data_IF_769803707847
#
_entry.id   IF_769803707847
#
_cell.length_a   1.000
_cell.length_b   1.000
_cell.length_c   1.000
_cell.angle_alpha   90.00
_cell.angle_beta   90.00
_cell.angle_gamma   90.00
#
_symmetry.space_group_name_H-M   'P 1'
#
loop_
_entity.id
_entity.type
_entity.pdbx_description
1 polymer ?
#
# COMPACT_ATOMS: atom_id res chain seq x y z
N UNK A 1 -0.12 10.84 -22.92
CA UNK A 1 -0.78 9.84 -23.13
C UNK A 1 -0.13 9.06 -21.84
N UNK A 2 -0.99 9.05 -20.79
CA UNK A 2 -0.67 8.48 -19.90
C UNK A 2 -0.76 6.47 -19.79
N UNK A 3 0.28 6.11 -19.40
CA UNK A 3 0.16 4.71 -19.80
C UNK A 3 -0.40 4.32 -18.39
N UNK A 4 -1.76 3.77 -18.32
CA UNK A 4 -2.78 3.45 -17.66
C UNK A 4 -2.11 1.63 -17.95
N UNK A 5 -2.07 1.36 -16.65
CA UNK A 5 -1.46 -0.02 -16.40
C UNK A 5 -2.66 -0.99 -16.76
N UNK A 6 -2.70 -1.44 -17.53
CA UNK A 6 -3.65 -2.33 -18.36
C UNK A 6 -3.88 -3.95 -16.78
N UNK A 7 -5.25 -4.14 -16.55
CA UNK A 7 -4.84 -5.61 -16.16
C UNK A 7 -4.54 -6.46 -16.52
N UNK A 8 -4.92 -7.08 -17.98
CA UNK A 8 -4.76 -7.41 -19.07
C UNK A 8 -3.08 -7.69 -18.76
N UNK A 9 -1.73 -7.05 -18.43
CA UNK A 9 -0.90 -6.60 -18.62
C UNK A 9 -0.06 -7.35 -17.41
N UNK A 10 -1.13 -7.42 -16.48
CA UNK A 10 -1.00 -7.80 -14.80
C UNK A 10 -1.10 -9.28 -14.88
N UNK A 11 -2.07 -9.90 -15.55
CA UNK A 11 -2.68 -11.19 -15.78
C UNK A 11 -1.37 -11.80 -16.48
N UNK A 12 -0.76 -11.68 -17.71
CA UNK A 12 0.59 -11.69 -18.32
C UNK A 12 1.71 -11.80 -17.83
N UNK A 13 1.73 -10.99 -16.68
CA UNK A 13 3.34 -11.18 -15.88
C UNK A 13 3.43 -11.92 -14.71
N UNK A 14 2.03 -12.44 -14.16
CA UNK A 14 1.87 -13.17 -13.07
C UNK A 14 1.52 -14.74 -13.43
N UNK A 15 0.89 -15.06 -14.66
CA UNK A 15 -0.21 -15.91 -15.33
C UNK A 15 -1.46 -16.26 -14.39
N UNK A 16 -1.57 -15.49 -13.45
CA UNK A 16 -2.95 -15.63 -12.66
C UNK A 16 -4.13 -15.76 -13.20
N UNK A 17 -4.73 -17.21 -13.63
CA UNK A 17 -6.11 -17.17 -13.79
C UNK A 17 -7.30 -15.94 -12.57
N UNK A 18 -7.44 -15.00 -13.50
CA UNK A 18 -7.88 -13.91 -12.18
C UNK A 18 -9.63 -13.78 -12.51
N UNK A 19 -10.30 -14.58 -11.25
CA UNK A 19 -11.68 -14.24 -10.84
C UNK A 19 -11.50 -13.10 -9.97
N UNK A 20 -12.47 -12.42 -10.43
CA UNK A 20 -12.28 -10.67 -9.88
C UNK A 20 -12.12 -10.20 -8.33
N UNK A 21 -11.19 -10.70 -7.90
CA UNK A 21 -11.06 -9.75 -6.74
C UNK A 21 -9.81 -8.55 -6.56
N UNK A 22 -11.13 -7.64 -6.72
CA UNK A 22 -10.27 -6.34 -6.33
C UNK A 22 -9.20 -6.18 -5.05
N UNK A 23 -8.07 -6.77 -5.97
CA UNK A 23 -7.33 -6.68 -4.90
C UNK A 23 -5.54 -5.63 -5.20
N UNK A 24 -5.94 -4.28 -3.91
CA UNK A 24 -4.73 -3.74 -4.02
C UNK A 24 -3.35 -3.82 -4.29
N UNK A 25 -3.27 -5.05 -4.24
CA UNK A 25 -1.87 -5.69 -4.22
C UNK A 25 -1.55 -5.74 -6.27
N UNK A 26 -2.70 -6.30 -6.84
CA UNK A 26 -2.21 -6.54 -8.55
C UNK A 26 -2.33 -5.37 -9.20
N UNK A 27 -2.07 -3.74 -9.16
CA UNK A 27 -1.62 -2.47 -9.37
C UNK A 27 -0.59 -2.26 -9.04
N UNK A 28 -0.51 -2.79 -8.19
CA UNK A 28 0.86 -2.31 -7.18
C UNK A 28 1.83 -3.22 -7.19
N UNK A 29 1.38 -4.59 -7.77
CA UNK A 29 2.32 -5.96 -8.01
C UNK A 29 3.06 -5.79 -9.31
N UNK A 30 2.20 -5.14 -10.31
CA UNK A 30 2.52 -5.04 -11.98
C UNK A 30 4.35 -3.79 -11.45
N UNK A 31 3.70 -2.78 -10.85
CA UNK A 31 5.07 -2.18 -10.37
C UNK A 31 6.30 -2.33 -10.11
N UNK A 32 6.35 -3.05 -8.91
CA UNK A 32 7.16 -3.87 -8.12
C UNK A 32 7.94 -4.94 -8.83
N UNK A 33 7.39 -5.82 -9.89
CA UNK A 33 7.59 -6.88 -10.46
C UNK A 33 8.68 -6.33 -11.10
N UNK A 34 9.17 -5.49 -11.89
CA UNK A 34 10.44 -5.35 -12.48
C UNK A 34 11.34 -4.29 -12.29
N UNK A 35 11.23 -4.48 -10.32
CA UNK A 35 12.12 -3.15 -10.10
C UNK A 35 13.87 -4.22 -9.55
N UNK A 36 14.52 -4.14 -9.17
CA UNK A 36 15.35 -4.46 -9.00
C UNK A 36 15.77 -4.51 -7.11
N UNK A 37 15.06 -5.64 -6.58
CA UNK A 37 15.60 -5.53 -4.82
C UNK A 37 14.67 -4.19 -4.29
N UNK A 38 13.18 -4.22 -4.42
CA UNK A 38 12.58 -3.04 -4.33
C UNK A 38 12.87 -2.69 -2.36
N UNK A 39 12.88 -2.39 -2.08
CA UNK A 39 12.31 -1.69 -0.79
C UNK A 39 10.84 -1.35 -0.34
N UNK A 40 9.74 -1.83 -0.08
CA UNK A 40 8.39 -1.19 -0.11
C UNK A 40 8.35 -1.20 1.07
N UNK A 41 6.89 -0.11 1.74
CA UNK A 41 6.33 0.17 3.03
C UNK A 41 4.67 0.21 2.20
N UNK A 42 3.94 -0.59 3.09
CA UNK A 42 2.46 -0.76 3.51
C UNK A 42 2.12 -0.44 4.28
N UNK A 43 1.19 0.74 3.96
CA UNK A 43 0.70 1.27 5.57
C UNK A 43 -0.83 0.86 5.41
N UNK A 44 -1.03 -0.47 6.27
CA UNK A 44 -2.64 -1.36 6.94
C UNK A 44 -2.30 -2.45 5.68
N UNK A 45 -1.87 -3.52 6.50
CA UNK A 45 -2.07 -4.92 6.74
C UNK A 45 -3.20 -5.69 6.21
N UNK A 46 -4.00 -4.98 6.82
CA UNK A 46 -5.18 -6.09 7.48
C UNK A 46 -4.56 -7.10 7.95
N UNK A 47 -5.11 -8.49 6.24
CA UNK A 47 -5.02 -10.24 6.50
C UNK A 47 -3.94 -10.42 5.48
N UNK A 48 -3.68 -8.92 5.03
CA UNK A 48 -1.79 -9.70 4.21
C UNK A 48 -1.73 -10.11 3.16
N UNK A 49 -2.72 -9.67 2.55
CA UNK A 49 -3.43 -10.21 0.79
C UNK A 49 -2.32 -9.37 -0.48
N UNK A 50 -2.65 -7.45 0.40
CA UNK A 50 -1.80 -6.99 -0.69
C UNK A 50 -0.01 -7.43 -0.55
N UNK A 51 0.31 -7.61 0.66
CA UNK A 51 1.41 -8.22 1.38
C UNK A 51 1.98 -9.61 0.95
N UNK A 52 1.42 -10.55 0.85
CA UNK A 52 1.41 -11.49 0.01
C UNK A 52 1.57 -11.86 -0.91
N UNK A 53 0.74 -11.22 -2.15
CA UNK A 53 0.72 -10.46 -3.54
C UNK A 53 2.08 -9.95 -4.36
N UNK A 54 2.69 -8.73 -3.32
CA UNK A 54 3.94 -8.30 -3.42
C UNK A 54 5.13 -9.04 -3.17
N UNK A 55 5.42 -9.63 -2.00
CA UNK A 55 6.36 -10.96 -1.63
C UNK A 55 6.38 -12.16 -2.33
N UNK A 56 5.34 -12.64 -3.25
CA UNK A 56 5.49 -13.41 -4.41
C UNK A 56 5.63 -12.72 -6.25
N UNK A 57 5.28 -11.71 -6.15
CA UNK A 57 5.22 -11.09 -7.48
C UNK A 57 6.95 -10.43 -8.10
N UNK A 58 7.59 -10.32 -6.47
CA UNK A 58 8.91 -10.00 -6.66
C UNK A 58 9.91 -10.87 -5.70
N UNK A 59 10.88 -12.20 -5.82
CA UNK A 59 11.58 -12.53 -4.99
C UNK A 59 12.53 -11.52 -4.25
N UNK A 60 13.28 -10.64 -4.69
CA UNK A 60 14.03 -10.24 -3.98
C UNK A 60 13.27 -8.53 -3.61
N UNK A 61 12.04 -8.61 -3.52
CA UNK A 61 11.68 -7.34 -2.35
C UNK A 61 11.24 -7.47 -1.04
N UNK A 62 11.71 -6.41 -0.48
CA UNK A 62 11.70 -6.42 0.82
C UNK A 62 10.28 -5.25 1.25
N UNK A 63 9.62 -6.46 2.38
CA UNK A 63 8.39 -5.38 2.81
C UNK A 63 8.83 -5.18 4.20
N UNK A 64 7.71 -4.05 4.00
CA UNK A 64 7.84 -3.62 6.00
C UNK A 64 6.40 -2.93 5.52
N UNK A 65 5.29 -3.76 6.54
CA UNK A 65 3.66 -3.61 6.48
C UNK A 65 3.41 -2.67 8.33
N UNK A 66 3.10 -1.85 8.26
CA UNK A 66 2.42 -1.31 9.49
C UNK A 66 0.85 -1.28 9.63
N UNK A 67 0.61 -1.65 10.44
CA UNK A 67 -0.96 -1.61 11.46
C UNK A 67 -0.66 -1.93 12.61
N UNK A 68 -1.61 -1.11 13.47
CA UNK A 68 -1.47 -1.56 15.16
C UNK A 68 -1.90 -2.78 15.27
N UNK A 69 -3.31 -3.20 14.65
CA UNK A 69 -3.59 -4.14 15.15
C UNK A 69 -4.97 -4.42 16.63
N UNK A 70 -5.03 -3.15 16.37
CA UNK A 70 -6.41 -2.59 17.77
C UNK A 70 -7.39 -2.42 17.02
N UNK A 71 -8.64 -2.84 17.77
CA UNK A 71 -10.11 -2.65 17.61
C UNK A 71 -10.22 -0.62 17.39
N UNK A 72 -10.49 -1.00 16.18
CA UNK A 72 -11.40 0.15 15.98
C UNK A 72 -12.49 0.89 15.48
N UNK A 73 -13.20 1.72 14.87
CA UNK A 73 -14.13 1.77 13.99
C UNK A 73 -13.83 2.77 12.33
N UNK A 74 -14.34 1.94 11.26
CA UNK A 74 -13.93 2.29 9.80
C UNK A 74 -14.69 3.37 9.56
N UNK A 75 -13.88 3.76 8.38
CA UNK A 75 -14.57 4.86 7.80
C UNK A 75 -15.92 4.90 7.73
N UNK A 76 -16.92 3.91 7.68
CA UNK A 76 -18.33 3.81 7.62
C UNK A 76 -18.72 3.48 8.43
N UNK A 77 -18.26 3.63 9.81
CA UNK A 77 -18.66 3.44 11.26
C UNK A 77 -18.90 1.95 12.07
N UNK A 78 -18.55 0.51 11.08
CA UNK A 78 -18.44 -0.47 11.18
C UNK A 78 -17.40 -0.52 12.59
N UNK A 79 -17.71 -1.21 13.82
CA UNK A 79 -16.30 -1.59 14.56
C UNK A 79 -15.81 -2.68 14.19
N UNK A 80 -14.04 -2.71 13.79
CA UNK A 80 -13.73 -3.87 14.12
C UNK A 80 -12.96 -4.20 14.79
N UNK A 81 -13.07 -5.56 15.18
CA UNK A 81 -12.72 -6.26 17.09
C UNK A 81 -12.09 -7.35 16.31
N UNK A 82 -11.17 -8.26 16.95
CA UNK A 82 -10.73 -9.29 17.16
C UNK A 82 -9.03 -8.90 16.23
N UNK A 83 -8.75 -7.82 16.83
CA UNK A 83 -7.26 -7.42 15.14
C UNK A 83 -6.13 -8.33 15.77
N UNK A 84 -5.99 -8.33 17.19
CA UNK A 84 -5.14 -9.66 17.41
C UNK A 84 -4.79 -10.60 16.72
N UNK A 85 -6.35 -11.36 16.56
CA UNK A 85 -6.24 -12.47 16.11
C UNK A 85 -5.77 -12.87 14.39
N UNK A 86 -6.38 -11.28 14.10
CA UNK A 86 -6.04 -11.19 12.35
C UNK A 86 -4.11 -11.00 12.56
N UNK A 87 -3.83 -9.99 13.43
CA UNK A 87 -2.14 -10.33 13.39
C UNK A 87 -1.56 -11.63 13.62
N UNK A 88 -2.06 -12.47 14.59
CA UNK A 88 -1.65 -13.15 14.30
C UNK A 88 -1.90 -14.44 12.82
N UNK A 89 -2.53 -14.51 12.64
CA UNK A 89 -3.14 -15.13 11.42
C UNK A 89 -2.20 -14.61 10.19
N UNK A 90 -2.11 -13.23 9.67
CA UNK A 90 -0.88 -12.43 8.95
C UNK A 90 0.28 -13.05 9.69
N UNK A 91 0.79 -13.41 10.68
CA UNK A 91 2.24 -13.60 11.12
C UNK A 91 2.09 -14.92 10.55
N UNK A 92 0.85 -15.82 10.85
CA UNK A 92 1.58 -17.20 10.41
C UNK A 92 1.49 -17.38 9.10
N UNK A 93 0.69 -16.59 8.17
CA UNK A 93 0.61 -16.52 6.49
C UNK A 93 1.50 -16.79 6.12
N UNK A 94 2.64 -15.68 6.84
CA UNK A 94 3.37 -14.36 6.07
C UNK A 94 5.15 -15.28 6.20
N UNK A 95 4.95 -16.49 7.37
CA UNK A 95 5.80 -16.91 7.83
C UNK A 95 7.17 -17.68 7.03
N UNK A 96 6.79 -18.00 5.98
CA UNK A 96 7.59 -18.59 4.54
C UNK A 96 8.54 -16.94 4.10
N UNK A 97 8.16 -15.74 4.59
CA UNK A 97 8.99 -14.77 4.05
C UNK A 97 9.53 -14.09 5.18
N UNK A 98 9.94 -14.54 6.63
CA UNK A 98 10.77 -13.81 7.67
C UNK A 98 11.75 -13.32 7.23
N UNK A 99 12.92 -13.64 5.81
CA UNK A 99 13.85 -13.40 5.73
C UNK A 99 13.94 -11.63 4.96
N UNK A 100 12.56 -11.49 4.73
CA UNK A 100 12.24 -10.38 3.69
C UNK A 100 10.68 -9.43 4.00
N UNK A 101 10.34 -10.12 5.05
CA UNK A 101 9.01 -9.44 5.44
C UNK A 101 8.72 -8.66 6.70
N UNK A 102 8.52 -7.70 6.86
CA UNK A 102 8.63 -7.17 8.59
C UNK A 102 7.32 -6.43 9.16
N UNK A 103 6.71 -6.78 10.13
CA UNK A 103 5.68 -6.30 10.41
C UNK A 103 5.71 -4.88 11.16
N UNK A 104 5.51 -4.15 11.72
CA UNK A 104 5.64 -2.82 12.31
C UNK A 104 4.18 -2.70 13.11
N UNK A 105 4.09 -3.07 14.38
CA UNK A 105 2.51 -3.16 14.97
C UNK A 105 2.88 -2.07 15.75
N UNK A 106 2.25 -0.54 15.06
CA UNK A 106 2.17 0.77 15.83
C UNK A 106 1.25 1.23 14.58
N UNK A 107 0.34 2.70 15.04
CA UNK A 107 -0.26 3.07 14.22
C UNK A 107 0.71 3.91 13.14
N UNK A 108 0.20 4.51 12.05
CA UNK A 108 1.00 4.99 10.89
C UNK A 108 1.44 6.08 11.81
N UNK A 109 1.08 7.40 12.38
CA UNK A 109 2.09 8.05 12.92
C UNK A 109 2.88 7.91 14.03
N UNK A 110 2.99 6.43 14.61
CA UNK A 110 3.85 6.27 15.23
C UNK A 110 5.15 5.66 14.57
N UNK A 111 5.14 4.58 13.81
CA UNK A 111 5.50 4.20 12.79
C UNK A 111 6.36 4.58 11.66
N UNK A 112 5.59 6.38 11.00
CA UNK A 112 6.39 7.36 10.64
C UNK A 112 7.97 8.13 11.17
N UNK A 113 7.86 7.83 12.24
CA UNK A 113 9.39 8.55 13.51
C UNK A 113 10.08 7.36 13.51
N UNK A 114 10.16 6.03 12.79
CA UNK A 114 11.05 4.87 13.00
C UNK A 114 11.46 4.95 11.43
N UNK A 115 11.05 5.69 10.42
CA UNK A 115 11.86 5.11 8.96
C UNK A 115 12.37 6.77 8.78
N UNK A 116 13.76 6.92 8.26
CA UNK A 116 14.36 7.62 7.45
C UNK A 116 14.12 7.80 6.14
N UNK A 117 13.92 8.93 5.95
CA UNK A 117 13.77 9.95 4.68
C UNK A 117 14.40 9.21 3.44
N UNK A 118 13.99 8.85 2.58
CA UNK A 118 14.38 8.57 1.19
C UNK A 118 14.70 6.95 1.48
N UNK A 119 14.22 5.92 1.83
CA UNK A 119 14.57 4.64 1.77
C UNK A 119 13.86 3.68 1.25
N UNK A 120 12.98 4.05 1.16
CA UNK A 120 11.28 3.00 0.30
C UNK A 120 11.94 3.58 -1.42
N UNK A 121 11.80 2.64 -2.15
CA UNK A 121 11.56 2.79 -3.57
C UNK A 121 10.01 2.73 -3.95
N UNK A 122 9.27 2.17 -2.88
CA UNK A 122 7.39 2.22 -2.99
C UNK A 122 6.95 2.47 -1.43
N UNK A 123 5.88 3.57 -1.43
CA UNK A 123 4.86 3.62 -0.51
C UNK A 123 3.62 3.73 -0.75
N UNK A 124 3.06 2.53 -0.13
CA UNK A 124 1.46 2.12 -0.39
C UNK A 124 0.93 2.71 0.80
N UNK A 125 -0.23 3.54 0.53
CA UNK A 125 -1.33 3.64 1.72
C UNK A 125 -2.76 3.16 1.59
N UNK A 126 -3.05 1.94 2.34
CA UNK A 126 -3.91 1.38 2.44
C UNK A 126 -4.77 1.24 4.00
N UNK A 127 -4.73 1.84 4.69
CA UNK A 127 -4.98 2.13 6.08
C UNK A 127 -6.41 2.51 6.54
N UNK A 128 -6.44 3.04 7.11
CA UNK A 128 -7.36 3.46 7.36
C UNK A 128 -8.44 5.04 6.53
N UNK A 129 -9.24 5.10 5.93
CA UNK A 129 -9.88 5.76 4.67
C UNK A 129 -10.22 6.89 5.12
N UNK A 130 -10.39 7.53 5.99
CA UNK A 130 -10.68 9.16 6.31
C UNK A 130 -10.13 9.93 5.46
N UNK A 131 -10.67 10.93 5.34
CA UNK A 131 -9.88 11.84 4.95
C UNK A 131 -8.29 13.15 5.78
N UNK A 132 -8.75 12.59 7.27
CA UNK A 132 -8.01 13.38 7.90
C UNK A 132 -6.58 12.17 8.07
N UNK A 133 -7.12 10.92 8.33
CA UNK A 133 -6.02 10.08 8.25
C UNK A 133 -4.93 10.21 7.15
N UNK A 134 -5.72 9.72 5.73
CA UNK A 134 -4.66 9.69 4.48
C UNK A 134 -4.26 10.83 3.98
N UNK A 135 -4.61 12.26 4.44
CA UNK A 135 -4.10 13.36 5.06
C UNK A 135 -2.49 13.63 5.84
N UNK A 136 -3.04 13.27 6.80
CA UNK A 136 -1.19 13.09 7.73
C UNK A 136 -0.69 12.06 7.07
N UNK A 137 -0.90 10.49 6.23
CA UNK A 137 0.70 9.49 5.98
C UNK A 137 0.46 10.16 5.07
N UNK A 138 -0.07 11.23 4.16
CA UNK A 138 0.51 11.66 2.80
C UNK A 138 1.81 12.51 3.46
N UNK A 139 1.16 13.40 4.42
CA UNK A 139 2.18 14.21 5.00
C UNK A 139 3.51 13.77 5.84
N UNK A 140 3.46 12.35 6.43
CA UNK A 140 4.30 11.64 6.85
C UNK A 140 5.41 10.80 6.17
N UNK A 141 4.91 10.20 5.51
CA UNK A 141 5.37 9.05 4.48
C UNK A 141 5.80 9.59 3.07
N UNK A 142 5.12 10.81 2.47
CA UNK A 142 6.12 10.91 1.18
C UNK A 142 7.50 11.58 1.57
N UNK A 143 8.49 12.19 2.40
CA UNK A 143 9.32 12.24 2.19
C UNK A 143 10.56 10.77 2.00
N UNK A 144 9.48 9.56 2.79
CA UNK A 144 10.00 8.20 2.88
C UNK A 144 10.40 7.46 1.79
N UNK A 145 9.67 8.24 0.63
CA UNK A 145 9.95 7.67 -0.49
C UNK A 145 11.22 7.98 -1.11
N UNK A 146 12.11 7.49 -2.11
CA UNK A 146 13.05 8.08 -2.83
C UNK A 146 13.05 9.01 -3.72
N UNK A 147 13.61 9.60 -4.34
CA UNK A 147 13.32 10.48 -5.65
C UNK A 147 13.34 9.66 -7.04
N UNK A 148 12.53 9.52 -7.68
CA UNK A 148 12.59 8.59 -8.93
C UNK A 148 11.31 7.51 -8.38
N UNK A 149 11.26 7.09 -6.62
CA UNK A 149 10.09 6.07 -6.17
C UNK A 149 8.81 6.37 -6.58
N UNK A 150 7.78 5.37 -5.76
CA UNK A 150 6.10 5.33 -6.18
C UNK A 150 5.69 5.80 -4.69
N UNK A 151 4.97 6.70 -5.03
CA UNK A 151 4.30 7.04 -3.90
C UNK A 151 2.64 7.07 -4.54
N UNK A 152 1.76 5.66 -3.73
CA UNK A 152 0.49 4.93 -4.08
C UNK A 152 -0.04 5.00 -3.08
N UNK A 153 -1.66 4.76 -2.90
CA UNK A 153 -2.39 4.41 -2.14
C UNK A 153 -3.83 3.34 -2.78
N UNK A 154 -4.56 2.99 -2.29
CA UNK A 154 -5.36 2.58 -3.22
C UNK A 154 -7.28 3.40 -2.18
N UNK A 155 -8.71 2.69 -3.27
CA UNK A 155 -10.00 3.05 -2.72
C UNK A 155 -9.96 4.84 -3.13
N UNK A 156 -9.46 5.02 -4.36
CA UNK A 156 -9.54 6.42 -5.21
C UNK A 156 -10.46 6.72 -5.71
N UNK A 157 -11.61 5.68 -5.98
CA UNK A 157 -12.46 5.95 -6.72
C UNK A 157 -14.04 5.61 -5.71
N UNK A 158 -13.44 4.28 -4.98
CA UNK A 158 -14.64 4.13 -3.45
C UNK A 158 -14.95 5.06 -3.08
N UNK A 159 -13.97 5.58 -2.43
CA UNK A 159 -13.94 6.45 -0.96
C UNK A 159 -13.57 7.79 -1.21
N UNK A 160 -14.69 8.82 -1.05
CA UNK A 160 -14.68 10.20 -1.33
C UNK A 160 -13.75 11.10 -0.43
N UNK A 161 -12.75 10.76 0.72
CA UNK A 161 -12.39 11.08 1.27
C UNK A 161 -10.59 10.50 1.30
N UNK A 162 -10.58 9.91 0.27
CA UNK A 162 -9.42 9.65 -0.27
C UNK A 162 -9.15 10.15 -1.25
N UNK A 163 -10.02 10.01 -2.23
CA UNK A 163 -9.82 11.05 -3.45
C UNK A 163 -9.58 12.04 -3.42
N UNK A 164 -10.19 13.25 -2.28
CA UNK A 164 -10.28 14.53 -2.29
C UNK A 164 -8.40 14.27 -1.27
N UNK A 165 -8.40 13.90 -0.15
CA UNK A 165 -6.87 13.77 0.45
C UNK A 165 -5.92 13.52 -0.81
N UNK A 166 -6.16 12.91 -1.66
CA UNK A 166 -4.82 12.22 -2.80
C UNK A 166 -4.62 13.32 -3.26
N UNK A 167 -5.79 13.78 -3.70
CA UNK A 167 -5.73 15.30 -4.63
C UNK A 167 -5.21 16.35 -4.22
N UNK A 168 -5.66 16.67 -3.13
CA UNK A 168 -5.11 18.21 -2.76
C UNK A 168 -4.02 17.93 -1.85
N UNK A 169 -3.34 16.90 -2.00
CA UNK A 169 -1.88 16.60 -1.64
C UNK A 169 -0.85 16.08 -2.71
N UNK A 170 -1.00 15.80 -3.45
CA UNK A 170 -0.86 15.89 -5.10
C UNK A 170 -0.48 17.26 -6.04
N UNK A 171 -1.64 17.91 -5.52
CA UNK A 171 -1.58 19.32 -6.03
C UNK A 171 -0.40 20.24 -5.29
N UNK A 172 -0.45 19.85 -3.84
CA UNK A 172 0.47 20.53 -2.76
C UNK A 172 2.00 20.48 -3.30
N UNK A 173 2.17 19.14 -3.62
CA UNK A 173 3.44 18.61 -3.71
C UNK A 173 4.09 18.95 -5.62
N UNK A 174 2.92 19.31 -6.71
CA UNK A 174 3.23 19.85 -7.70
C UNK A 174 3.11 18.43 -8.86
N UNK A 175 2.39 17.12 -8.49
CA UNK A 175 2.21 16.15 -8.93
C UNK A 175 0.50 15.81 -9.64
N UNK A 176 0.62 14.74 -10.72
CA UNK A 176 -0.48 14.10 -11.23
C UNK A 176 -0.65 13.09 -10.75
N UNK A 177 -2.20 12.80 -10.21
CA UNK A 177 -2.58 11.72 -10.12
C UNK A 177 -2.97 10.23 -11.14
N UNK A 178 -1.97 9.37 -11.45
CA UNK A 178 -2.27 8.33 -12.28
C UNK A 178 -2.61 7.07 -11.20
N UNK A 179 -3.61 6.73 -12.32
CA UNK A 179 -4.41 5.72 -11.36
C UNK A 179 -4.42 4.07 -12.63
N UNK A 180 -4.70 3.01 -11.66
CA UNK A 180 -5.10 1.41 -12.31
C UNK A 180 -6.17 1.35 -12.40
N UNK A 181 -6.14 0.02 -12.97
CA UNK A 181 -7.58 -0.53 -13.18
C UNK A 181 -8.15 -1.11 -11.36
N UNK A 182 -7.28 -1.54 -10.65
CA UNK A 182 -7.43 -2.29 -9.31
C UNK A 182 -7.65 -0.84 -8.18
N UNK A 183 -8.15 0.35 -8.77
CA UNK A 183 -8.54 1.34 -8.00
C UNK A 183 -7.20 1.84 -6.87
N UNK A 184 -5.99 1.87 -7.81
CA UNK A 184 -4.84 1.92 -7.18
C UNK A 184 -4.56 3.49 -7.70
N UNK A 185 -4.39 4.22 -6.62
CA UNK A 185 -3.81 6.04 -7.41
C UNK A 185 -2.15 5.95 -7.18
N UNK A 186 -1.43 6.67 -7.78
CA UNK A 186 0.05 6.73 -7.76
C UNK A 186 0.60 8.29 -8.55
N UNK A 187 1.54 8.30 -8.54
CA UNK A 187 2.91 8.95 -9.03
C UNK A 187 4.58 8.55 -8.70
N UNK A 188 5.06 9.51 -9.25
CA UNK A 188 6.81 8.87 -9.18
C UNK A 188 7.03 10.21 -8.49
N UNK A 189 7.54 10.14 -7.35
CA UNK A 189 8.57 11.49 -6.32
C UNK A 189 9.58 11.89 -7.53
#
# INVERSE_FOLDING_TARGET
>A
MSDVIKFDTVTQAFGVQTQAFKCSGYGLGAMVAKMEKPMVLEIGSDIGDTANFLLDSNPELRLYSVDPYENYIDWNGKQLNERDIMYNNLMHRLSGYSNRFTQVRKTSDEAAKDFQDEVFDVVFIDGLHTYDQLSKDCENYYSKVKPGGIFAGHDFTAIEGVNRAAKEFAAKVGKEILTTECDVWYWIK
#
